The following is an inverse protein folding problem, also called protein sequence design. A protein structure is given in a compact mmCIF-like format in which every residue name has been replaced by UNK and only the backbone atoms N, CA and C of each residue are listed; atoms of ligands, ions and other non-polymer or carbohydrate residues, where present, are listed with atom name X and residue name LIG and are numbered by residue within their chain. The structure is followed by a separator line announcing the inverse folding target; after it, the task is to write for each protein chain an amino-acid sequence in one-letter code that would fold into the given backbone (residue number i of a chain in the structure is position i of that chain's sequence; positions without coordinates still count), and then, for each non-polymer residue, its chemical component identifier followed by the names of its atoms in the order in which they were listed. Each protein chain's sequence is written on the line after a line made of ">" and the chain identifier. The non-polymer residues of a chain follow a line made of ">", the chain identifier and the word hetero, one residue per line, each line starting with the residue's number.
data_IF_003862930976
#
_entry.id   IF_003862930976
#
_cell.length_a   1.000
_cell.length_b   1.000
_cell.length_c   1.000
_cell.angle_alpha   90.00
_cell.angle_beta   90.00
_cell.angle_gamma   90.00
#
_symmetry.space_group_name_H-M   'P 1'
#
loop_
_entity.id
_entity.type
_entity.pdbx_description
1 polymer ?
#
# COMPACT_ATOMS: atom_id res chain seq x y z
N UNK A 1 14.83 17.35 46.16
CA UNK A 1 14.36 15.87 46.57
C UNK A 1 12.99 16.58 46.95
N UNK A 2 11.99 16.34 45.93
CA UNK A 2 10.42 15.83 45.97
C UNK A 2 10.64 15.87 44.47
N UNK A 3 10.05 14.19 44.11
CA UNK A 3 9.63 13.67 42.89
C UNK A 3 8.10 14.73 42.65
N UNK A 4 8.47 14.60 41.19
CA UNK A 4 7.32 14.96 40.53
C UNK A 4 7.03 13.48 39.29
N UNK A 5 6.56 12.53 40.19
CA UNK A 5 5.63 11.48 39.07
C UNK A 5 4.79 11.62 39.10
N UNK A 6 4.24 12.51 37.94
CA UNK A 6 2.71 11.97 36.87
C UNK A 6 2.90 11.34 36.16
N UNK A 7 3.31 10.07 36.06
CA UNK A 7 3.38 9.10 34.90
C UNK A 7 2.03 9.15 34.38
N UNK A 8 1.73 8.91 33.02
CA UNK A 8 1.45 8.42 32.25
C UNK A 8 -0.26 7.99 32.06
N UNK A 9 -1.01 9.40 32.21
CA UNK A 9 -2.37 9.29 31.38
C UNK A 9 -2.03 10.13 29.92
N UNK A 10 -0.94 10.31 29.44
CA UNK A 10 -0.93 10.20 27.69
C UNK A 10 -1.74 9.31 27.47
N UNK A 11 -3.40 9.13 27.42
CA UNK A 11 -3.71 7.81 26.02
C UNK A 11 -3.32 8.13 24.73
N UNK A 12 -2.69 6.78 24.73
CA UNK A 12 -1.81 5.90 23.79
C UNK A 12 -3.03 5.95 22.85
N UNK A 13 -3.03 7.41 21.94
CA UNK A 13 -3.52 7.55 20.46
C UNK A 13 -3.24 6.38 19.78
N UNK A 14 -4.10 5.01 19.41
CA UNK A 14 -3.61 4.81 18.17
C UNK A 14 -3.28 5.34 16.87
N UNK A 15 -2.37 5.53 16.75
CA UNK A 15 -1.66 6.39 15.36
C UNK A 15 -1.24 5.29 14.30
N UNK A 16 -1.88 5.35 13.33
CA UNK A 16 -2.23 4.42 12.48
C UNK A 16 -0.72 4.76 11.34
N UNK A 17 -0.47 5.65 11.21
CA UNK A 17 0.45 6.38 10.45
C UNK A 17 1.90 6.07 11.05
N UNK A 18 1.96 5.76 12.58
CA UNK A 18 3.29 5.56 12.81
C UNK A 18 3.94 4.19 12.38
N UNK A 19 4.99 3.83 12.70
CA UNK A 19 5.44 2.55 12.11
C UNK A 19 5.05 1.36 13.17
N UNK A 20 4.24 0.23 12.44
CA UNK A 20 3.57 -0.34 13.31
C UNK A 20 5.11 -2.05 13.30
N UNK A 21 5.32 -2.01 14.57
CA UNK A 21 6.46 -2.79 14.60
C UNK A 21 5.65 -4.51 14.84
N UNK A 22 6.26 -5.24 14.07
CA UNK A 22 5.92 -6.73 14.16
C UNK A 22 6.62 -7.53 14.67
N UNK A 23 6.58 -8.25 15.77
CA UNK A 23 7.72 -8.41 17.10
C UNK A 23 8.31 -10.22 16.58
N UNK A 24 6.92 -10.93 15.81
CA UNK A 24 7.28 -12.28 15.30
C UNK A 24 8.50 -12.28 14.20
N UNK A 25 8.17 -11.41 13.30
CA UNK A 25 9.00 -11.75 12.32
C UNK A 25 10.29 -10.39 12.28
N UNK A 26 10.45 -9.72 13.21
CA UNK A 26 11.26 -8.40 13.08
C UNK A 26 11.05 -7.73 12.04
N UNK A 27 9.76 -7.15 11.81
CA UNK A 27 9.70 -6.13 10.61
C UNK A 27 9.34 -5.40 11.10
N UNK A 28 8.92 -4.25 10.81
CA UNK A 28 7.98 -2.74 10.29
C UNK A 28 7.48 -2.34 9.19
N UNK A 29 6.19 -2.47 9.29
CA UNK A 29 5.44 -1.64 7.96
C UNK A 29 5.40 0.35 8.52
N UNK A 30 5.92 0.69 7.84
CA UNK A 30 6.09 1.97 7.79
C UNK A 30 5.71 2.90 6.47
N UNK A 31 4.78 3.87 7.15
CA UNK A 31 3.84 4.70 6.10
C UNK A 31 5.65 5.36 4.73
N UNK A 32 5.61 4.77 3.59
CA UNK A 32 6.40 5.26 2.40
C UNK A 32 5.60 6.06 1.55
N UNK A 33 5.24 7.24 1.46
CA UNK A 33 4.75 8.53 0.68
C UNK A 33 4.84 8.51 -0.53
N UNK A 34 4.76 7.83 -1.54
CA UNK A 34 4.82 7.76 -2.90
C UNK A 34 3.75 9.31 -3.76
N UNK A 35 4.62 10.58 -3.96
CA UNK A 35 4.20 11.57 -4.85
C UNK A 35 4.71 11.81 -6.22
N UNK A 36 3.78 11.07 -7.14
CA UNK A 36 4.05 11.44 -9.19
C UNK A 36 3.21 12.35 -9.49
N UNK A 37 3.63 13.08 -10.49
CA UNK A 37 3.42 13.66 -11.03
C UNK A 37 3.62 13.70 -13.01
N UNK A 38 2.40 13.54 -13.65
CA UNK A 38 2.45 12.68 -15.02
C UNK A 38 1.98 14.51 -15.98
N UNK A 39 3.07 15.36 -16.17
CA UNK A 39 2.55 16.45 -17.46
C UNK A 39 2.49 15.67 -18.59
N UNK A 40 1.32 15.46 -19.35
CA UNK A 40 1.07 15.17 -20.81
C UNK A 40 1.19 16.52 -21.54
N UNK A 41 2.08 16.16 -22.92
CA UNK A 41 1.69 17.35 -23.64
C UNK A 41 2.33 16.90 -25.09
N UNK A 42 1.80 17.49 -26.00
CA UNK A 42 2.48 16.68 -27.75
C UNK A 42 3.84 16.62 -27.90
N UNK A 43 4.55 17.83 -27.32
CA UNK A 43 6.21 18.07 -27.64
C UNK A 43 6.84 17.16 -27.35
N UNK A 44 6.16 16.37 -25.69
CA UNK A 44 7.22 15.72 -24.64
C UNK A 44 6.42 15.89 -23.38
N UNK A 45 6.88 14.33 -23.00
CA UNK A 45 5.94 14.30 -21.65
C UNK A 45 6.83 14.19 -20.29
N UNK A 46 6.43 14.95 -18.99
CA UNK A 46 7.29 15.03 -18.22
C UNK A 46 7.19 14.07 -17.30
N UNK A 47 7.59 13.35 -16.14
CA UNK A 47 7.30 12.88 -14.64
C UNK A 47 8.20 13.33 -13.96
N UNK A 48 7.27 13.53 -12.55
CA UNK A 48 7.89 14.21 -11.64
C UNK A 48 7.84 13.52 -10.38
N UNK A 49 8.49 12.88 -9.97
CA UNK A 49 7.97 11.83 -8.31
C UNK A 49 8.87 13.09 -7.51
N UNK A 50 8.20 13.46 -6.25
CA UNK A 50 8.85 13.94 -5.02
C UNK A 50 8.86 12.76 -3.86
N UNK A 51 10.28 13.09 -3.25
CA UNK A 51 10.86 12.13 -2.42
C UNK A 51 11.28 12.94 -0.91
N UNK A 52 10.77 12.39 0.11
CA UNK A 52 11.71 13.18 1.09
C UNK A 52 12.91 12.79 1.40
N UNK A 53 13.77 14.21 1.43
CA UNK A 53 14.96 14.89 1.91
C UNK A 53 15.40 13.83 3.54
N UNK A 54 14.70 13.94 3.94
CA UNK A 54 14.64 13.70 5.34
C UNK A 54 15.36 11.93 5.59
N UNK A 55 16.16 11.58 6.75
CA UNK A 55 16.39 10.44 7.19
C UNK A 55 15.56 9.50 7.49
N UNK A 56 14.29 9.12 6.79
CA UNK A 56 13.14 8.34 6.69
C UNK A 56 13.19 7.33 6.33
N UNK A 57 13.25 6.46 6.87
CA UNK A 57 13.68 4.88 5.91
C UNK A 57 11.85 4.78 4.91
N UNK A 58 12.03 6.20 3.42
CA UNK A 58 11.31 6.09 2.70
C UNK A 58 11.98 5.98 1.80
N UNK A 59 10.89 5.51 0.33
CA UNK A 59 11.64 4.85 -0.89
C UNK A 59 12.81 6.33 -1.62
N UNK A 60 13.50 6.21 -1.49
CA UNK A 60 14.47 6.84 -2.36
C UNK A 60 14.48 7.17 -4.18
N UNK A 61 14.59 8.68 -4.46
CA UNK A 61 14.62 8.81 -5.69
C UNK A 61 15.52 7.71 -6.59
N UNK A 62 16.94 7.25 -6.02
CA UNK A 62 17.21 6.59 -6.86
C UNK A 62 17.20 5.10 -6.76
N UNK A 63 16.22 4.64 -6.52
CA UNK A 63 15.61 3.44 -5.77
C UNK A 63 14.55 3.17 -6.66
N UNK A 64 14.03 4.07 -6.51
CA UNK A 64 12.55 4.39 -7.45
C UNK A 64 13.04 3.99 -8.93
N UNK A 65 13.68 5.03 -9.46
CA UNK A 65 14.43 5.16 -10.71
C UNK A 65 14.83 3.60 -10.95
N UNK A 66 15.64 3.28 -10.86
CA UNK A 66 16.23 2.08 -10.77
C UNK A 66 15.20 0.90 -10.87
N UNK A 67 14.35 0.97 -10.16
CA UNK A 67 13.07 -0.27 -10.67
C UNK A 67 11.99 0.22 -11.34
N UNK A 68 11.72 1.79 -11.53
CA UNK A 68 10.75 1.69 -12.78
C UNK A 68 11.71 1.27 -14.19
N UNK A 69 13.29 1.98 -14.34
CA UNK A 69 13.77 0.94 -15.23
C UNK A 69 13.68 -0.22 -15.81
N UNK A 70 13.81 -1.07 -14.32
CA UNK A 70 14.24 -2.50 -14.79
C UNK A 70 12.29 -2.86 -14.86
N UNK A 71 11.45 -2.40 -14.03
CA UNK A 71 9.99 -2.84 -14.78
C UNK A 71 10.06 -2.41 -16.47
N UNK A 72 10.32 -1.10 -17.06
CA UNK A 72 10.76 -0.75 -18.09
C UNK A 72 11.57 -1.58 -19.27
N UNK A 73 11.89 -2.60 -18.43
CA UNK A 73 13.37 -3.20 -19.36
C UNK A 73 12.57 -4.83 -19.27
N UNK A 74 11.39 -5.18 -18.76
CA UNK A 74 10.83 -6.33 -18.61
C UNK A 74 10.02 -6.78 -20.28
N UNK A 75 10.27 -7.96 -20.02
CA UNK A 75 9.56 -7.83 -21.72
C UNK A 75 8.01 -7.75 -22.05
N UNK A 76 7.41 -7.73 -20.70
CA UNK A 76 5.91 -7.14 -20.17
C UNK A 76 5.85 -5.85 -20.88
N UNK A 77 6.20 -5.15 -20.18
CA UNK A 77 6.09 -3.93 -20.08
C UNK A 77 6.75 -2.97 -21.50
N UNK A 78 8.13 -3.94 -22.14
CA UNK A 78 8.88 -3.44 -23.22
C UNK A 78 7.47 -3.61 -24.41
N UNK A 79 6.95 -5.10 -24.25
CA UNK A 79 5.66 -4.80 -25.25
C UNK A 79 5.10 -4.12 -25.83
N UNK A 80 4.35 -3.30 -24.27
CA UNK A 80 3.10 -2.48 -23.85
C UNK A 80 4.09 -1.00 -24.54
N UNK A 81 5.23 -0.57 -23.98
CA UNK A 81 5.52 0.70 -24.46
C UNK A 81 6.35 0.51 -26.02
N UNK A 82 6.36 -0.26 -26.45
CA UNK A 82 6.82 -0.49 -27.99
C UNK A 82 5.41 -0.19 -28.86
N UNK A 83 4.38 -0.59 -28.66
CA UNK A 83 3.10 -0.79 -29.09
C UNK A 83 2.52 0.52 -28.86
N UNK A 84 2.70 1.17 -27.50
CA UNK A 84 1.89 2.51 -27.44
C UNK A 84 2.30 3.58 -27.34
N UNK A 85 2.24 4.65 -27.50
CA UNK A 85 2.82 5.94 -27.56
C UNK A 85 2.14 6.86 -25.98
N UNK A 86 1.33 6.45 -25.25
CA UNK A 86 0.68 6.47 -24.17
C UNK A 86 1.98 6.67 -23.03
N UNK A 87 2.56 7.85 -22.70
CA UNK A 87 3.08 8.01 -21.48
C UNK A 87 2.53 8.20 -20.13
N UNK A 88 0.67 7.61 -20.16
CA UNK A 88 0.13 6.81 -19.16
C UNK A 88 0.59 5.56 -18.90
N UNK A 89 0.41 4.91 -19.67
CA UNK A 89 1.30 3.77 -19.10
C UNK A 89 2.75 3.68 -17.90
N UNK A 90 3.29 4.51 -18.28
CA UNK A 90 4.52 5.19 -17.30
C UNK A 90 4.30 5.20 -15.92
N UNK A 91 2.96 6.02 -15.86
CA UNK A 91 2.40 6.22 -14.51
C UNK A 91 1.88 5.08 -14.15
N UNK A 92 0.85 3.99 -14.48
CA UNK A 92 0.63 2.96 -14.38
C UNK A 92 2.10 1.78 -13.74
N UNK A 93 3.34 2.03 -14.15
CA UNK A 93 4.03 1.24 -13.70
C UNK A 93 4.67 1.62 -12.12
N UNK A 94 4.39 2.97 -12.05
CA UNK A 94 4.80 3.22 -10.45
C UNK A 94 3.21 2.99 -9.70
N UNK A 95 2.31 3.18 -10.00
CA UNK A 95 1.22 2.36 -9.47
C UNK A 95 1.47 0.69 -9.22
N UNK A 96 1.65 0.20 -10.09
CA UNK A 96 1.60 -1.66 -9.90
C UNK A 96 2.83 -1.46 -8.61
N UNK A 97 4.05 -0.91 -8.70
CA UNK A 97 5.06 -0.44 -7.68
C UNK A 97 4.07 -0.19 -6.49
N UNK A 98 3.35 0.80 -5.87
CA UNK A 98 2.96 0.74 -5.11
C UNK A 98 1.71 -0.52 -4.03
N UNK A 99 1.38 -1.30 -5.40
CA UNK A 99 0.48 -1.85 -5.59
C UNK A 99 1.25 -3.58 -4.49
N UNK A 100 2.53 -3.75 -5.30
CA UNK A 100 3.23 -4.51 -4.55
C UNK A 100 3.92 -4.27 -3.89
N UNK A 101 4.36 -3.41 -3.32
CA UNK A 101 4.35 -2.84 -1.86
C UNK A 101 2.97 -3.09 -0.55
N UNK A 102 2.59 -2.87 -0.89
CA UNK A 102 1.29 -3.14 0.23
C UNK A 102 0.94 -4.85 -0.04
N UNK A 103 1.18 -5.24 -1.28
CA UNK A 103 0.85 -7.32 -1.32
C UNK A 103 2.01 -7.30 -0.26
N UNK A 104 3.31 -6.97 -0.23
CA UNK A 104 4.24 -7.32 0.46
C UNK A 104 4.39 -7.38 2.15
N UNK A 105 3.63 -5.72 2.47
CA UNK A 105 3.13 -5.64 3.64
C UNK A 105 2.01 -6.39 4.10
N UNK A 106 1.13 -6.31 3.68
CA UNK A 106 -0.04 -7.26 3.85
C UNK A 106 -0.06 -8.86 4.39
N UNK A 107 1.56 -9.31 3.33
CA UNK A 107 1.57 -11.04 3.49
C UNK A 107 2.26 -10.72 5.35
N UNK A 108 3.48 -9.78 5.26
CA UNK A 108 4.04 -10.26 6.71
C UNK A 108 2.94 -9.45 7.88
N UNK A 109 2.06 -8.64 7.50
CA UNK A 109 1.05 -8.89 8.65
C UNK A 109 0.47 -10.08 9.04
N UNK A 110 -0.26 -10.30 8.04
CA UNK A 110 -0.85 -11.54 7.92
C UNK A 110 -0.23 -12.84 8.82
N UNK A 111 1.34 -13.10 8.55
CA UNK A 111 2.06 -14.03 9.27
C UNK A 111 2.06 -13.88 10.33
N UNK A 112 2.43 -12.62 11.09
CA UNK A 112 2.43 -11.78 12.46
C UNK A 112 0.79 -11.95 13.38
N UNK A 113 -0.13 -11.94 12.83
CA UNK A 113 -1.42 -12.15 12.94
C UNK A 113 -1.55 -13.73 13.00
N UNK A 114 -1.00 -14.62 12.42
CA UNK A 114 -1.19 -16.23 12.53
C UNK A 114 -0.16 -16.07 13.75
N UNK A 115 0.82 -15.37 14.55
CA UNK A 115 1.66 -15.73 15.78
C UNK A 115 0.52 -15.08 16.51
N UNK A 116 0.07 -14.27 16.39
CA UNK A 116 -0.77 -14.19 17.29
C UNK A 116 -1.75 -14.73 18.18
N UNK A 117 -2.79 -15.20 17.01
CA UNK A 117 -3.73 -16.37 17.20
C UNK A 117 -3.01 -17.56 17.80
N UNK A 118 -1.60 -17.52 17.78
CA UNK A 118 -1.03 -19.17 18.40
C UNK A 118 -0.44 -18.70 20.23
N UNK A 119 -0.26 -17.47 20.23
CA UNK A 119 0.40 -17.25 21.30
C UNK A 119 -1.06 -17.00 22.50
N UNK A 120 -1.76 -16.20 22.05
CA UNK A 120 -3.22 -16.18 22.71
C UNK A 120 -3.49 -17.44 23.45
N UNK A 121 -3.32 -18.66 22.54
CA UNK A 121 -4.01 -19.92 23.21
C UNK A 121 -2.61 -20.39 24.06
N UNK A 122 -1.71 -19.57 23.99
CA UNK A 122 -0.87 -20.25 24.95
C UNK A 122 -0.66 -19.62 26.05
N UNK A 123 -0.85 -18.23 25.99
CA UNK A 123 -0.41 -17.11 27.41
C UNK A 123 -1.17 -16.45 27.66
N UNK A 124 -1.39 -16.23 29.38
CA UNK A 124 -2.61 -15.42 29.88
C UNK A 124 -2.50 -13.93 29.93
N UNK A 125 -1.48 -13.07 29.18
CA UNK A 125 -1.62 -11.96 29.15
C UNK A 125 -0.68 -11.66 28.08
N UNK A 126 -1.25 -10.22 27.48
CA UNK A 126 -0.82 -9.45 26.21
C UNK A 126 -1.39 -9.21 24.78
N UNK A 127 -2.41 -9.19 24.20
CA UNK A 127 -2.33 -9.46 23.02
C UNK A 127 -4.06 -8.29 22.92
N UNK A 128 -4.35 -7.47 23.85
CA UNK A 128 -5.33 -6.91 23.28
C UNK A 128 -4.83 -5.16 22.64
N UNK A 129 -4.01 -4.73 23.54
CA UNK A 129 -3.45 -2.97 22.56
C UNK A 129 -2.98 -3.23 21.36
N UNK A 130 -1.66 -4.70 21.05
CA UNK A 130 -1.51 -4.65 20.16
C UNK A 130 -2.37 -4.94 18.63
N UNK A 131 -3.27 -6.18 19.16
CA UNK A 131 -4.69 -6.38 18.30
C UNK A 131 -5.19 -5.03 17.79
N UNK A 132 -5.30 -3.64 18.57
CA UNK A 132 -6.31 -2.93 18.69
C UNK A 132 -5.72 -1.52 17.95
N UNK A 133 -4.15 -1.79 17.60
CA UNK A 133 -3.69 -1.16 16.85
C UNK A 133 -3.37 -2.01 15.71
N UNK A 134 -2.99 -3.23 15.40
CA UNK A 134 -2.86 -3.93 14.15
C UNK A 134 -4.99 -3.45 13.73
N UNK A 135 -5.81 -3.69 14.27
CA UNK A 135 -7.58 -3.39 13.56
C UNK A 135 -7.40 -1.85 13.23
N UNK A 136 -6.64 -0.61 13.63
CA UNK A 136 -6.86 0.73 13.50
C UNK A 136 -5.31 0.82 12.01
N UNK A 137 -4.56 -0.17 11.76
CA UNK A 137 -4.25 -0.26 10.69
C UNK A 137 -4.51 -0.66 9.28
N UNK A 138 -5.11 -2.07 10.09
CA UNK A 138 -5.89 -2.34 8.90
C UNK A 138 -7.55 -1.96 8.10
N UNK A 139 -8.07 -0.89 9.17
CA UNK A 139 -8.66 0.56 8.68
C UNK A 139 -8.31 1.24 8.07
N UNK A 140 -7.05 1.51 8.21
CA UNK A 140 -6.41 2.71 7.39
C UNK A 140 -5.96 2.08 6.07
N UNK A 141 -4.96 1.13 5.84
CA UNK A 141 -5.43 0.66 4.51
C UNK A 141 -6.11 -0.04 3.79
N UNK A 142 -7.34 -0.60 4.20
CA UNK A 142 -8.95 -0.19 3.45
C UNK A 142 -8.66 1.21 3.19
N UNK A 143 -9.21 2.37 3.62
CA UNK A 143 -9.23 3.36 3.10
C UNK A 143 -8.00 3.91 2.71
N UNK A 144 -7.05 3.56 2.23
CA UNK A 144 -6.42 3.86 0.83
C UNK A 144 -6.53 3.09 0.12
N UNK A 145 -6.51 1.75 0.08
CA UNK A 145 -7.54 1.16 -1.46
C UNK A 145 -8.87 1.65 -1.86
N UNK A 146 -9.57 2.56 -1.01
CA UNK A 146 -10.79 3.41 -1.49
C UNK A 146 -10.30 4.29 -2.37
N UNK A 147 -9.04 5.02 -1.87
CA UNK A 147 -8.57 5.96 -2.49
C UNK A 147 -7.81 5.37 -3.82
N UNK A 148 -6.87 4.83 -3.78
CA UNK A 148 -6.41 4.43 -4.59
C UNK A 148 -7.18 3.78 -6.18
N UNK A 149 -8.03 2.42 -5.67
CA UNK A 149 -9.55 2.24 -6.37
C UNK A 149 -9.93 3.73 -7.29
N UNK A 150 -10.23 5.21 -6.81
CA UNK A 150 -10.66 5.92 -7.32
C UNK A 150 -9.48 6.35 -8.39
N UNK A 151 -8.09 6.37 -8.04
CA UNK A 151 -7.15 6.79 -8.88
C UNK A 151 -7.20 5.99 -9.98
N UNK A 152 -7.14 4.65 -9.69
CA UNK A 152 -6.95 3.64 -11.12
C UNK A 152 -8.27 4.20 -11.97
N UNK A 153 -9.56 3.87 -11.62
CA UNK A 153 -11.18 4.45 -12.36
C UNK A 153 -10.45 5.72 -12.81
N UNK A 154 -9.98 7.27 -12.16
CA UNK A 154 -9.65 8.27 -13.03
C UNK A 154 -8.80 8.26 -14.12
N UNK A 155 -7.84 7.18 -14.00
CA UNK A 155 -6.80 7.19 -15.17
C UNK A 155 -7.59 6.55 -16.75
N UNK A 156 -8.53 5.32 -16.32
CA UNK A 156 -9.50 4.41 -16.99
C UNK A 156 -10.43 5.48 -17.23
N UNK A 157 -10.80 6.45 -16.71
CA UNK A 157 -12.23 7.52 -17.44
C UNK A 157 -11.53 8.96 -17.90
N UNK A 158 -10.05 8.94 -17.87
CA UNK A 158 -9.43 10.30 -18.50
C UNK A 158 -8.38 9.23 -19.35
N UNK A 159 -8.85 9.48 -20.62
CA UNK A 159 -7.75 9.19 -21.99
C UNK A 159 -6.99 10.27 -22.13
N UNK A 160 -5.34 10.16 -22.50
CA UNK A 160 -4.62 11.15 -22.95
C UNK A 160 -5.34 11.71 -23.70
N UNK A 161 -5.17 13.33 -23.70
CA UNK A 161 -6.28 14.27 -24.69
C UNK A 161 -4.72 14.16 -25.51
N UNK A 162 -3.73 14.49 -25.71
CA UNK A 162 -2.97 14.26 -26.79
C UNK A 162 -2.32 13.27 -27.79
N UNK A 163 -3.66 12.79 -27.57
CA UNK A 163 -3.31 11.24 -28.40
C UNK A 163 -4.17 11.60 -29.39
N UNK A 164 -3.42 11.11 -30.68
CA UNK A 164 -4.52 10.87 -31.68
C UNK A 164 -5.74 10.14 -32.31
N UNK A 165 -6.43 10.35 -33.15
CA UNK A 165 -7.46 9.01 -33.04
C UNK A 165 -6.54 7.49 -33.07
N UNK A 166 -6.15 7.19 -34.01
CA UNK A 166 -5.13 6.15 -34.79
C UNK A 166 -4.38 5.88 -33.35
N UNK A 167 -3.70 6.63 -32.65
CA UNK A 167 -2.93 6.08 -31.34
C UNK A 167 -3.63 5.07 -30.05
N UNK A 168 -4.72 6.60 -30.10
CA UNK A 168 -6.04 5.63 -29.41
C UNK A 168 -6.75 4.40 -29.26
N UNK A 169 -6.77 4.26 -30.61
CA UNK A 169 -7.40 2.87 -31.04
C UNK A 169 -6.22 2.00 -30.47
N UNK A 170 -5.30 1.37 -30.74
CA UNK A 170 -4.24 1.55 -30.45
C UNK A 170 -3.82 1.09 -28.17
N UNK A 171 -3.95 2.31 -28.05
CA UNK A 171 -3.93 2.31 -26.65
C UNK A 171 -4.78 2.36 -25.29
N UNK A 172 -5.89 2.24 -26.15
CA UNK A 172 -7.17 2.52 -25.07
C UNK A 172 -7.54 0.77 -25.00
N UNK A 173 -7.81 -0.14 -25.23
CA UNK A 173 -7.42 -1.47 -25.32
C UNK A 173 -6.88 -1.98 -24.27
N UNK A 174 -5.69 -1.40 -24.53
CA UNK A 174 -4.30 -1.86 -23.41
C UNK A 174 -4.45 -1.56 -22.33
N UNK A 175 -4.52 0.04 -22.32
CA UNK A 175 -4.66 0.61 -20.93
C UNK A 175 -5.61 0.14 -20.26
N UNK A 176 -7.32 -0.46 -20.97
CA UNK A 176 -8.62 -0.44 -20.42
C UNK A 176 -7.91 -2.09 -19.45
N UNK A 177 -6.88 -3.09 -20.57
CA UNK A 177 -6.60 -4.15 -19.84
C UNK A 177 -5.92 -3.77 -18.40
N UNK A 178 -5.01 -3.01 -18.59
CA UNK A 178 -3.76 -2.84 -17.21
C UNK A 178 -4.83 -2.39 -15.90
N UNK A 179 -6.29 -1.70 -16.27
CA UNK A 179 -6.30 -1.00 -15.27
C UNK A 179 -7.24 -1.67 -14.94
N UNK A 180 -8.17 -2.85 -15.17
CA UNK A 180 -9.00 -3.80 -14.87
C UNK A 180 -7.93 -4.48 -14.19
N UNK A 181 -7.26 -4.94 -14.88
CA UNK A 181 -6.32 -6.00 -13.80
C UNK A 181 -5.61 -5.61 -12.40
N UNK A 182 -5.15 -4.62 -12.63
CA UNK A 182 -5.46 -3.28 -10.99
C UNK A 182 -6.25 -3.51 -10.38
N UNK A 183 -7.65 -3.20 -10.78
CA UNK A 183 -8.80 -2.94 -10.13
C UNK A 183 -8.71 -4.43 -9.03
N UNK A 184 -8.59 -5.51 -10.03
CA UNK A 184 -8.55 -6.36 -9.76
C UNK A 184 -7.75 -7.09 -8.70
N UNK A 185 -6.89 -6.93 -8.67
CA UNK A 185 -5.96 -6.92 -7.52
C UNK A 185 -5.98 -6.28 -6.42
N UNK A 186 -6.29 -4.27 -6.41
CA UNK A 186 -6.70 -3.93 -5.36
C UNK A 186 -8.22 -4.97 -4.71
N UNK A 187 -9.20 -5.28 -5.49
CA UNK A 187 -10.55 -6.14 -4.83
C UNK A 187 -9.49 -7.22 -3.97
N UNK A 188 -8.14 -8.01 -4.57
CA UNK A 188 -7.81 -9.38 -3.83
C UNK A 188 -7.03 -8.80 -2.60
N UNK A 189 -6.41 -7.87 -2.44
CA UNK A 189 -6.35 -7.07 -1.43
C UNK A 189 -6.96 -6.72 -0.06
N UNK A 190 -8.08 -6.32 -1.05
CA UNK A 190 -9.57 -5.96 -0.08
C UNK A 190 -10.45 -6.86 0.97
N UNK A 191 -10.16 -8.05 0.09
CA UNK A 191 -10.83 -9.38 0.43
C UNK A 191 -9.29 -10.10 1.26
N UNK A 192 -8.33 -9.80 1.34
CA UNK A 192 -6.74 -10.08 2.17
C UNK A 192 -7.17 -9.43 3.58
N UNK A 193 -7.27 -8.50 3.46
CA UNK A 193 -8.00 -7.47 4.55
C UNK A 193 -9.04 -7.94 5.57
N UNK A 194 -9.96 -8.31 4.96
CA UNK A 194 -11.34 -8.84 5.55
C UNK A 194 -10.79 -9.89 6.45
N UNK A 195 -10.48 -11.26 5.49
CA UNK A 195 -9.45 -12.22 6.44
C UNK A 195 -9.37 -11.69 7.26
N UNK A 196 -7.51 -11.16 7.29
CA UNK A 196 -6.57 -10.74 8.29
C UNK A 196 -8.06 -10.36 9.55
N UNK A 197 -8.81 -9.55 9.18
CA UNK A 197 -9.61 -8.51 10.55
C UNK A 197 -10.51 -9.70 10.89
N UNK A 198 -10.48 -10.66 10.00
CA UNK A 198 -11.67 -11.95 10.80
C UNK A 198 -10.39 -12.29 11.46
N UNK A 199 -9.63 -12.89 11.37
CA UNK A 199 -8.40 -13.39 12.04
C UNK A 199 -8.33 -13.17 13.63
N UNK A 200 -8.57 -11.39 13.39
CA UNK A 200 -8.21 -10.85 14.29
C UNK A 200 -9.19 -10.45 15.64
N UNK A 201 -10.46 -10.65 15.02
CA UNK A 201 -11.85 -10.93 15.93
C UNK A 201 -11.38 -12.07 16.66
N UNK A 202 -11.10 -13.54 16.03
CA UNK A 202 -10.38 -14.99 16.62
C UNK A 202 -9.68 -14.52 17.98
N UNK A 203 -8.64 -13.80 17.48
CA UNK A 203 -7.90 -13.13 18.61
C UNK A 203 -8.49 -12.95 19.69
N UNK A 204 -9.58 -11.67 19.61
CA UNK A 204 -10.17 -11.40 20.65
C UNK A 204 -11.19 -12.11 21.31
N UNK A 205 -12.13 -12.67 20.48
CA UNK A 205 -12.54 -13.88 20.75
C UNK A 205 -11.89 -14.84 21.75
N UNK A 206 -10.96 -15.39 21.47
CA UNK A 206 -10.30 -16.35 22.46
C UNK A 206 -9.41 -15.60 23.42
N UNK A 207 -9.57 -14.65 23.80
CA UNK A 207 -8.86 -13.89 25.32
C UNK A 207 -9.69 -13.92 26.44
N UNK A 208 -10.01 -15.12 26.94
CA UNK A 208 -11.36 -15.00 28.17
C UNK A 208 -11.30 -14.42 29.37
N UNK A 209 -10.08 -13.51 29.59
CA UNK A 209 -10.48 -12.66 30.73
C UNK A 209 -10.24 -11.70 31.06
N UNK A 210 -11.47 -10.77 30.72
CA UNK A 210 -11.80 -9.43 30.95
C UNK A 210 -13.37 -9.06 31.14
N UNK A 211 -14.18 -10.56 31.80
CA UNK A 211 -15.01 -9.59 32.48
C UNK A 211 -15.53 -10.26 33.61
N UNK A 212 -15.40 -9.06 34.23
CA UNK A 212 -15.75 -9.11 36.09
C UNK A 212 -14.25 -8.77 36.47
#
# INVERSE_FOLDING_TARGET
>A
MISLDNGDFVSQMIDPQAPLRLESNHRALVLDLLSVYLVRNVAGNTIISFHANVRLPTTKASYLHERIRFAGQSVYWQRILKQTDDPTFLMLIFLWHAMYAWEEALHHLYEHIGVLEITVVNTVQRPLTEVYIIRAHLLYYSSLLVVFKKMIQYILDTPNPTLTPAQRSTSDPVMKGECNTLLEEIGRLEEELQLQERRLNNVIDLCPYLGW
#
